data_IF_093368536274
#
_entry.id   IF_093368536274
#
_cell.length_a   1.000
_cell.length_b   1.000
_cell.length_c   1.000
_cell.angle_alpha   90.00
_cell.angle_beta   90.00
_cell.angle_gamma   90.00
#
_symmetry.space_group_name_H-M   'P 1'
#
loop_
_entity.id
_entity.type
_entity.pdbx_description
1 polymer ?
#
# COMPACT_ATOMS: atom_id res chain seq x y z
N UNK A 1 -5.36 14.30 0.78
CA UNK A 1 -5.68 13.15 1.24
C UNK A 1 -4.50 12.45 1.77
N UNK A 2 -3.79 11.68 2.19
CA UNK A 2 -2.35 11.03 2.14
C UNK A 2 -2.46 9.50 2.41
N UNK A 3 -1.55 8.65 2.28
CA UNK A 3 -1.40 7.14 1.87
C UNK A 3 -0.45 6.98 3.14
N UNK A 4 -1.18 6.12 4.27
CA UNK A 4 -0.18 5.60 5.09
C UNK A 4 -0.22 4.24 4.72
N UNK A 5 1.31 3.45 4.93
CA UNK A 5 1.55 2.40 5.06
C UNK A 5 1.95 1.50 6.69
N UNK A 6 1.21 0.86 6.97
CA UNK A 6 1.72 0.30 8.06
C UNK A 6 2.41 -1.18 7.74
N UNK A 7 3.45 -1.14 8.28
CA UNK A 7 3.92 -2.60 8.25
C UNK A 7 4.26 -3.43 9.08
N UNK A 8 4.29 -4.42 9.01
CA UNK A 8 4.28 -5.62 9.94
C UNK A 8 5.53 -5.94 10.85
N UNK A 9 7.02 -4.99 10.45
CA UNK A 9 8.17 -4.49 11.51
C UNK A 9 7.51 -3.46 12.42
N UNK A 10 6.06 -2.93 12.35
CA UNK A 10 5.88 -1.81 13.32
C UNK A 10 6.29 -0.45 12.71
N UNK A 11 7.04 -0.54 11.42
CA UNK A 11 6.97 0.74 10.95
C UNK A 11 5.89 1.03 10.18
N UNK A 12 5.98 2.67 10.37
CA UNK A 12 4.75 3.58 9.74
C UNK A 12 5.78 4.52 8.67
N UNK A 13 5.11 4.69 7.29
CA UNK A 13 5.09 5.38 6.05
C UNK A 13 4.19 6.19 5.54
N UNK A 14 4.12 7.66 5.67
CA UNK A 14 3.14 8.74 5.30
C UNK A 14 3.49 8.92 4.26
N UNK A 15 3.02 9.00 3.15
CA UNK A 15 3.02 9.94 2.11
C UNK A 15 2.78 10.96 1.77
N UNK A 16 3.44 11.92 1.36
CA UNK A 16 2.91 13.36 0.93
C UNK A 16 1.23 13.12 0.01
N UNK A 17 0.50 14.50 0.00
CA UNK A 17 -0.59 14.58 -0.91
C UNK A 17 0.00 14.33 -2.53
N UNK A 18 1.33 14.28 -3.09
CA UNK A 18 2.05 14.49 -4.22
C UNK A 18 2.31 13.12 -4.41
N UNK A 19 2.65 12.57 -3.58
CA UNK A 19 3.01 10.79 -3.50
C UNK A 19 2.09 9.88 -3.46
N UNK A 20 1.04 10.64 -2.50
CA UNK A 20 -0.48 9.88 -2.71
C UNK A 20 -1.19 9.91 -4.35
N UNK A 21 -0.79 10.90 -4.99
CA UNK A 21 -1.44 11.23 -6.18
C UNK A 21 -0.34 9.73 -7.16
N UNK A 22 0.73 9.98 -7.21
CA UNK A 22 1.49 9.34 -7.99
C UNK A 22 0.91 7.93 -7.94
N UNK A 23 1.21 7.51 -6.46
CA UNK A 23 0.82 5.88 -5.95
C UNK A 23 -0.30 5.50 -6.50
N UNK A 24 -0.88 6.18 -6.33
CA UNK A 24 -2.78 5.78 -6.70
C UNK A 24 -2.81 5.88 -8.37
N UNK A 25 -2.52 6.42 -8.85
CA UNK A 25 -2.33 6.45 -10.62
C UNK A 25 -1.92 5.45 -11.36
N UNK A 26 -0.86 4.51 -10.34
CA UNK A 26 -0.06 3.46 -10.54
C UNK A 26 -0.41 2.50 -10.17
N UNK A 27 -1.09 2.20 -9.15
CA UNK A 27 -1.87 1.47 -8.63
C UNK A 27 -2.79 0.23 -8.48
N UNK A 28 -2.47 -1.01 -8.76
CA UNK A 28 -4.00 -1.54 -9.57
C UNK A 28 -5.01 -1.48 -8.04
N UNK A 29 -6.14 -1.20 -8.56
CA UNK A 29 -7.34 -0.58 -7.42
C UNK A 29 -8.04 -2.12 -7.23
N UNK A 30 -7.65 -3.21 -8.16
CA UNK A 30 -8.09 -4.29 -7.50
C UNK A 30 -7.34 -5.43 -7.04
N UNK A 31 -5.76 -4.86 -6.79
CA UNK A 31 -5.04 -5.77 -6.26
C UNK A 31 -5.37 -4.70 -4.81
N UNK A 32 -5.48 -3.63 -4.64
CA UNK A 32 -5.80 -3.07 -3.61
C UNK A 32 -6.89 -3.67 -2.81
N UNK A 33 -7.86 -3.54 -3.15
CA UNK A 33 -9.13 -4.34 -2.68
C UNK A 33 -9.00 -5.40 -1.88
N UNK A 34 -8.36 -6.56 -3.23
CA UNK A 34 -7.49 -8.07 -3.10
C UNK A 34 -6.87 -7.52 -1.29
N UNK A 35 -5.82 -6.85 -1.40
CA UNK A 35 -5.26 -6.33 0.46
C UNK A 35 -5.99 -6.06 0.92
N UNK A 36 -6.91 -5.80 0.87
CA UNK A 36 -7.53 -4.72 2.02
C UNK A 36 -8.81 -6.13 2.42
N UNK A 37 -9.44 -7.06 1.72
CA UNK A 37 -10.30 -7.63 1.93
C UNK A 37 -9.79 -9.05 2.16
N UNK A 38 -8.52 -9.32 1.80
CA UNK A 38 -8.28 -10.89 2.15
C UNK A 38 -6.03 -10.27 1.82
N UNK A 39 -5.82 -10.48 3.30
CA UNK A 39 -4.19 -10.34 2.84
C UNK A 39 -3.74 -11.79 2.55
N UNK A 40 -4.15 -12.81 2.55
CA UNK A 40 -3.82 -14.39 2.63
C UNK A 40 -3.64 -14.88 1.14
N UNK A 41 -4.78 -14.04 0.36
CA UNK A 41 -4.61 -14.10 -0.73
C UNK A 41 -3.81 -13.25 -1.79
N UNK A 42 -3.44 -12.69 -0.89
CA UNK A 42 -2.25 -11.74 -2.10
C UNK A 42 -0.94 -11.89 -1.54
N UNK A 43 -0.58 -12.80 -0.88
CA UNK A 43 0.58 -13.59 -1.01
C UNK A 43 1.74 -13.67 -1.87
N UNK A 44 2.97 -13.52 -1.97
CA UNK A 44 3.76 -13.33 -3.22
C UNK A 44 3.41 -12.03 -3.91
N UNK A 45 2.17 -11.38 -3.62
CA UNK A 45 1.94 -9.70 -4.41
C UNK A 45 2.71 -8.84 -4.60
N UNK A 46 3.50 -8.06 -4.90
CA UNK A 46 4.16 -6.69 -4.31
C UNK A 46 2.74 -5.33 -5.34
N UNK A 47 3.00 -3.88 -4.29
CA UNK A 47 2.02 -3.20 -4.55
C UNK A 47 3.88 -2.25 -5.21
N UNK A 48 3.75 -1.45 -6.28
CA UNK A 48 4.72 0.00 -6.77
C UNK A 48 4.72 0.80 -6.16
N UNK A 49 5.15 1.21 -4.87
CA UNK A 49 5.19 2.55 -4.19
C UNK A 49 6.46 3.20 -4.72
N UNK A 50 6.33 4.53 -5.25
CA UNK A 50 7.77 5.74 -5.63
C UNK A 50 8.44 4.79 -6.20
N UNK A 51 7.72 3.91 -7.51
CA UNK A 51 8.90 2.92 -8.30
C UNK A 51 9.67 2.01 -7.80
N UNK A 52 9.16 1.60 -6.51
CA UNK A 52 10.07 0.34 -5.70
C UNK A 52 8.80 -0.49 -5.27
N UNK A 53 8.84 -1.84 -5.69
CA UNK A 53 7.83 -3.39 -5.17
C UNK A 53 8.27 -3.00 -3.68
N UNK A 54 6.95 -3.27 -2.94
CA UNK A 54 6.69 -3.64 -2.32
C UNK A 54 6.11 -4.19 -1.82
N UNK A 55 6.35 -6.05 -1.34
CA UNK A 55 5.41 -7.21 -1.06
C UNK A 55 4.74 -6.84 -0.16
N UNK A 56 3.44 -6.92 -0.64
CA UNK A 56 2.21 -7.49 0.15
C UNK A 56 2.19 -7.86 1.94
N UNK A 57 3.22 -8.65 1.77
CA UNK A 57 3.65 -9.81 3.21
C UNK A 57 3.91 -8.59 4.52
N UNK A 58 4.64 -7.94 3.67
CA UNK A 58 5.34 -6.71 5.10
C UNK A 58 4.28 -5.83 5.18
N UNK A 59 3.39 -5.79 5.00
CA UNK A 59 2.48 -4.56 5.03
C UNK A 59 0.96 -5.15 5.85
N UNK A 60 1.03 -4.20 6.75
CA UNK A 60 -0.27 -4.85 7.89
C UNK A 60 -1.83 -4.36 7.47
N UNK A 61 -1.70 -2.90 7.31
CA UNK A 61 -2.83 -2.13 6.74
C UNK A 61 -1.79 -1.23 6.13
N UNK A 62 -2.93 -0.58 5.08
CA UNK A 62 -3.33 1.07 4.38
C UNK A 62 -3.91 1.63 4.87
N UNK A 63 -4.01 2.91 4.60
CA UNK A 63 -4.57 4.01 5.50
C UNK A 63 -4.77 4.80 4.61
N UNK A 64 -6.00 5.43 4.33
CA UNK A 64 -6.23 6.79 4.09
C UNK A 64 -6.53 7.68 5.47
N UNK A 65 -5.34 8.81 5.32
CA UNK A 65 -5.51 9.85 6.49
C UNK A 65 -6.02 11.28 5.42
N UNK A 66 -6.82 11.44 5.85
CA UNK A 66 -7.26 13.00 5.87
C UNK A 66 -6.83 14.32 6.43
#
# INVERSE_FOLDING_TARGET
>A
MRLGLNFKNGQRKVFTEQETQIILKNMNYMKLLKIITDTTAAQGETIEVLGRAVPVEHIHSIEFIL
#
